data_IF_028057140944
#
_entry.id   IF_028057140944
#
_cell.length_a   1.000
_cell.length_b   1.000
_cell.length_c   1.000
_cell.angle_alpha   90.00
_cell.angle_beta   90.00
_cell.angle_gamma   90.00
#
_symmetry.space_group_name_H-M   'P 1'
#
loop_
_entity.id
_entity.type
_entity.pdbx_description
1 polymer ?
#
# COMPACT_ATOMS: atom_id res chain seq x y z
N UNK A 1 -25.97 -54.56 15.56
CA UNK A 1 -24.70 -53.92 15.53
C UNK A 1 -24.24 -52.79 14.68
N UNK A 2 -25.27 -52.57 13.41
CA UNK A 2 -25.12 -51.79 12.66
C UNK A 2 -25.21 -50.23 13.12
N UNK A 3 -25.90 -49.85 13.55
CA UNK A 3 -26.42 -48.56 14.08
C UNK A 3 -25.17 -48.36 15.61
N UNK A 4 -24.81 -48.90 15.88
CA UNK A 4 -23.31 -48.34 16.98
C UNK A 4 -22.37 -48.18 16.50
N UNK A 5 -21.97 -48.48 15.19
CA UNK A 5 -20.91 -48.69 14.05
C UNK A 5 -21.05 -46.59 13.81
N UNK A 6 -21.97 -46.53 13.53
CA UNK A 6 -22.49 -44.95 12.48
C UNK A 6 -22.57 -43.91 13.69
N UNK A 7 -22.84 -44.17 14.59
CA UNK A 7 -22.86 -43.26 15.80
C UNK A 7 -21.32 -42.84 16.19
N UNK A 8 -20.49 -43.68 16.62
CA UNK A 8 -18.97 -43.79 17.04
C UNK A 8 -17.98 -42.93 15.62
N UNK A 9 -18.85 -43.60 14.61
CA UNK A 9 -18.07 -42.51 13.16
C UNK A 9 -18.55 -40.86 13.18
N UNK A 10 -19.96 -40.74 13.38
CA UNK A 10 -20.38 -39.61 13.89
C UNK A 10 -19.77 -38.22 15.00
N UNK A 11 -19.37 -39.28 15.75
CA UNK A 11 -18.56 -38.54 17.24
C UNK A 11 -17.32 -38.13 16.76
N UNK A 12 -16.49 -39.49 15.73
CA UNK A 12 -15.20 -38.81 15.67
C UNK A 12 -14.90 -37.74 14.66
N UNK A 13 -15.91 -37.50 13.50
CA UNK A 13 -16.23 -36.79 12.38
C UNK A 13 -16.34 -35.73 13.33
N UNK A 14 -17.51 -35.62 14.03
CA UNK A 14 -17.38 -33.97 14.58
C UNK A 14 -16.22 -33.72 15.52
N UNK A 15 -15.67 -34.43 16.17
CA UNK A 15 -14.00 -34.13 17.20
C UNK A 15 -12.93 -33.82 15.37
N UNK A 16 -12.88 -34.41 14.22
CA UNK A 16 -12.30 -34.03 13.39
C UNK A 16 -12.23 -32.36 12.91
N UNK A 17 -13.51 -32.24 12.88
CA UNK A 17 -14.19 -30.91 12.60
C UNK A 17 -13.18 -29.54 13.17
N UNK A 18 -13.83 -30.34 14.95
CA UNK A 18 -14.09 -29.19 16.04
C UNK A 18 -11.97 -28.72 15.90
N UNK A 19 -11.30 -30.14 15.65
CA UNK A 19 -9.45 -29.67 16.05
C UNK A 19 -9.27 -29.12 15.22
N UNK A 20 -9.67 -29.24 13.49
CA UNK A 20 -9.40 -28.12 12.22
C UNK A 20 -9.68 -27.10 12.39
N UNK A 21 -10.68 -26.46 12.93
CA UNK A 21 -10.64 -25.15 13.31
C UNK A 21 -10.33 -24.64 14.31
N UNK A 22 -9.91 -25.56 15.18
CA UNK A 22 -9.10 -24.75 16.71
C UNK A 22 -7.49 -24.70 16.17
N UNK A 23 -7.37 -25.51 15.25
CA UNK A 23 -5.29 -24.85 14.03
C UNK A 23 -5.89 -23.96 13.54
N UNK A 24 -6.83 -24.27 12.59
CA UNK A 24 -7.26 -22.93 11.84
C UNK A 24 -7.21 -21.63 12.60
N UNK A 25 -7.49 -21.39 13.88
CA UNK A 25 -7.59 -20.20 14.55
C UNK A 25 -6.06 -19.98 15.25
N UNK A 26 -5.81 -21.20 15.42
CA UNK A 26 -3.91 -20.91 16.07
C UNK A 26 -2.81 -20.34 15.11
N UNK A 27 -3.66 -20.79 13.81
CA UNK A 27 -2.44 -19.88 12.89
C UNK A 27 -2.84 -18.84 11.94
N UNK A 28 -3.93 -18.23 12.44
CA UNK A 28 -4.41 -16.62 12.15
C UNK A 28 -3.70 -15.96 12.79
N UNK A 29 -4.12 -15.93 14.40
CA UNK A 29 -3.52 -15.75 15.73
C UNK A 29 -1.56 -15.38 15.53
N UNK A 30 -1.15 -16.39 15.35
CA UNK A 30 0.57 -16.35 14.89
C UNK A 30 0.53 -15.75 13.39
N UNK A 31 0.07 -15.61 12.55
CA UNK A 31 0.86 -14.57 11.12
C UNK A 31 -0.05 -12.90 11.53
N UNK A 32 -1.45 -12.81 12.76
CA UNK A 32 -1.41 -11.49 12.96
C UNK A 32 -0.08 -10.99 13.97
N UNK A 33 0.25 -11.37 14.96
CA UNK A 33 1.61 -11.55 15.92
C UNK A 33 2.57 -11.24 14.27
N UNK A 34 2.89 -11.88 13.51
CA UNK A 34 4.03 -11.58 12.47
C UNK A 34 3.93 -10.32 11.55
N UNK A 35 2.91 -9.88 11.50
CA UNK A 35 2.20 -8.98 10.42
C UNK A 35 2.86 -7.74 11.70
N UNK A 36 2.33 -7.63 12.65
CA UNK A 36 2.66 -6.20 13.60
C UNK A 36 3.77 -6.16 14.09
N UNK A 37 4.54 -7.60 14.10
CA UNK A 37 6.06 -7.32 14.39
C UNK A 37 6.89 -6.83 13.30
N UNK A 38 6.22 -7.02 11.80
CA UNK A 38 7.42 -6.58 10.79
C UNK A 38 6.44 -5.03 10.44
N UNK A 39 5.18 -4.84 10.94
CA UNK A 39 4.62 -3.24 10.59
C UNK A 39 5.58 -2.56 11.82
N UNK A 40 6.00 -3.07 12.88
CA UNK A 40 6.99 -2.18 14.10
C UNK A 40 7.97 -2.11 13.58
N UNK A 41 9.27 -3.35 13.06
CA UNK A 41 10.40 -2.97 12.21
C UNK A 41 10.42 -2.05 11.46
N UNK A 42 9.07 -1.86 10.48
CA UNK A 42 9.59 -0.57 9.55
C UNK A 42 9.61 0.43 9.99
N UNK A 43 8.51 0.31 10.93
CA UNK A 43 8.50 1.94 11.70
C UNK A 43 9.56 2.48 12.88
N UNK A 44 10.65 1.35 13.37
CA UNK A 44 11.48 1.77 13.87
C UNK A 44 12.72 2.03 12.88
N UNK A 45 12.75 1.60 11.76
CA UNK A 45 13.63 1.95 10.57
C UNK A 45 13.19 3.11 9.78
N UNK A 46 12.01 3.48 9.55
CA UNK A 46 11.79 5.00 9.57
C UNK A 46 11.93 5.82 10.40
N UNK A 47 11.87 5.69 11.79
CA UNK A 47 12.12 6.90 12.67
C UNK A 47 13.60 7.06 13.13
N UNK A 48 14.24 6.27 12.70
CA UNK A 48 15.57 6.06 12.60
C UNK A 48 16.57 7.04 11.49
N UNK A 49 15.72 6.59 10.37
CA UNK A 49 16.18 7.32 9.28
C UNK A 49 15.77 8.90 9.10
N UNK A 50 14.99 9.03 9.65
CA UNK A 50 13.86 10.30 10.34
C UNK A 50 15.27 11.23 11.15
N UNK A 51 15.41 10.66 12.56
CA UNK A 51 16.42 11.07 13.37
C UNK A 51 17.55 11.35 12.95
N UNK A 52 17.89 10.43 12.15
CA UNK A 52 19.67 10.67 11.04
C UNK A 52 19.65 12.12 10.34
N UNK A 53 18.45 11.88 8.91
CA UNK A 53 18.10 13.42 8.54
C UNK A 53 18.33 14.16 9.33
N UNK A 54 17.59 14.28 10.08
CA UNK A 54 17.31 15.96 11.02
C UNK A 54 18.63 16.38 12.24
N UNK A 55 19.49 15.10 12.32
CA UNK A 55 20.87 15.50 12.77
C UNK A 55 21.73 15.70 11.57
N UNK A 56 22.04 15.21 10.71
CA UNK A 56 22.63 16.14 9.32
C UNK A 56 22.14 17.10 8.87
N UNK A 57 20.65 17.50 9.17
CA UNK A 57 20.22 19.33 8.67
C UNK A 57 20.61 20.45 9.82
N UNK A 58 20.59 19.27 11.00
CA UNK A 58 20.44 20.53 12.02
C UNK A 58 22.16 20.63 12.30
N UNK A 59 23.26 19.78 12.22
CA UNK A 59 24.42 19.89 12.42
C UNK A 59 25.00 21.63 12.38
N UNK A 60 25.27 21.91 13.71
CA UNK A 60 26.26 23.30 13.60
C UNK A 60 26.70 23.80 12.37
N UNK A 61 26.85 25.01 12.05
CA UNK A 61 27.92 25.40 11.17
C UNK A 61 29.18 25.23 11.25
N UNK A 62 30.30 24.79 10.64
CA UNK A 62 31.39 24.49 11.05
C UNK A 62 32.09 23.36 11.78
N UNK A 63 31.40 22.35 12.24
CA UNK A 63 31.52 21.22 11.96
C UNK A 63 31.97 20.19 10.64
N UNK A 64 33.29 19.99 10.16
CA UNK A 64 33.23 19.29 8.86
C UNK A 64 32.13 17.38 9.41
N UNK A 65 31.76 17.29 7.93
CA UNK A 65 31.37 15.80 7.75
C UNK A 65 32.24 14.81 8.17
N UNK A 66 32.18 13.53 8.60
CA UNK A 66 32.80 12.74 8.78
C UNK A 66 32.74 12.03 7.38
N UNK A 67 33.72 11.15 7.22
CA UNK A 67 33.79 10.21 6.19
C UNK A 67 32.42 9.37 6.01
N UNK A 68 31.76 8.75 7.16
CA UNK A 68 30.83 7.89 7.33
C UNK A 68 29.33 8.99 7.10
N UNK A 69 29.35 9.74 7.66
CA UNK A 69 28.22 10.65 7.76
C UNK A 69 28.04 11.65 6.42
N UNK A 70 29.37 11.64 5.24
CA UNK A 70 29.19 11.56 4.03
C UNK A 70 28.53 10.72 3.53
N UNK A 71 28.83 9.26 2.95
CA UNK A 71 28.48 8.53 2.68
C UNK A 71 27.06 8.14 2.83
N UNK A 72 26.08 8.11 4.86
CA UNK A 72 25.07 7.99 4.38
C UNK A 72 24.30 9.28 4.38
N UNK A 73 24.98 10.37 4.33
CA UNK A 73 24.14 11.78 3.50
C UNK A 73 23.75 11.35 1.79
N UNK A 74 24.83 10.45 1.43
CA UNK A 74 24.42 10.26 -0.23
C UNK A 74 24.10 9.52 -0.15
N UNK A 75 23.90 7.87 0.85
CA UNK A 75 22.85 6.85 0.64
C UNK A 75 21.50 7.39 0.81
N UNK A 76 21.40 8.45 1.95
CA UNK A 76 19.63 8.87 2.07
C UNK A 76 19.48 9.58 0.90
N UNK A 77 20.73 10.69 0.34
CA UNK A 77 19.56 11.19 -0.77
C UNK A 77 19.80 10.36 -2.21
N UNK A 78 20.18 9.03 -2.18
CA UNK A 78 20.34 7.95 -2.90
C UNK A 78 18.98 7.58 -2.73
N UNK A 79 18.19 7.21 -1.22
CA UNK A 79 17.22 6.60 -1.10
C UNK A 79 16.08 7.38 -1.22
N UNK A 80 15.88 9.08 -0.90
CA UNK A 80 15.12 9.65 -1.16
C UNK A 80 14.97 9.62 -3.39
N UNK A 81 15.93 9.61 -3.68
CA UNK A 81 16.07 9.31 -5.30
C UNK A 81 14.83 8.27 -5.38
N UNK A 82 15.72 7.24 -5.03
CA UNK A 82 15.15 5.72 -5.35
C UNK A 82 13.46 5.21 -4.80
N UNK A 83 13.18 6.40 -3.66
CA UNK A 83 12.08 6.62 -2.84
C UNK A 83 11.29 7.16 -2.90
N UNK A 84 11.31 8.27 -3.91
CA UNK A 84 10.43 9.08 -4.39
C UNK A 84 10.23 8.30 -5.54
N UNK A 85 9.01 7.75 -5.21
CA UNK A 85 8.12 7.01 -6.63
C UNK A 85 8.49 8.54 -7.71
N UNK A 86 8.75 8.41 -8.67
CA UNK A 86 7.88 9.64 -9.51
C UNK A 86 6.39 9.52 -9.72
N UNK A 87 5.80 9.74 -8.46
CA UNK A 87 4.17 9.41 -8.25
C UNK A 87 3.91 10.83 -9.49
N UNK A 88 3.58 9.92 -10.60
CA UNK A 88 3.02 10.83 -11.70
C UNK A 88 1.71 11.20 -10.77
N UNK A 89 2.25 12.47 -10.76
CA UNK A 89 1.06 13.38 -10.20
C UNK A 89 0.08 13.65 -10.86
N UNK A 90 0.34 13.45 -12.10
CA UNK A 90 -1.09 13.24 -13.17
C UNK A 90 -1.08 12.52 -14.19
N UNK A 91 -1.80 12.31 -14.61
CA UNK A 91 -2.51 11.59 -15.63
C UNK A 91 -3.42 11.93 -16.89
N UNK A 92 -2.91 11.53 -18.05
CA UNK A 92 -3.36 12.04 -19.04
C UNK A 92 -4.62 11.07 -19.91
N UNK A 93 -5.64 11.52 -20.26
CA UNK A 93 -6.74 10.92 -20.62
C UNK A 93 -6.06 10.45 -21.97
N UNK A 94 -6.16 9.14 -22.72
CA UNK A 94 -6.03 9.03 -24.38
C UNK A 94 -7.40 9.11 -24.84
N UNK A 95 -8.68 9.05 -24.37
CA UNK A 95 -9.57 8.91 -24.98
C UNK A 95 -10.92 9.73 -24.15
N UNK A 96 -12.11 10.33 -24.96
CA UNK A 96 -12.94 11.05 -24.12
C UNK A 96 -13.66 10.31 -22.96
N UNK A 97 -13.52 10.75 -21.69
CA UNK A 97 -14.04 9.99 -20.41
C UNK A 97 -15.15 10.91 -20.21
N UNK A 98 -16.46 9.89 -19.84
CA UNK A 98 -17.72 10.76 -19.44
C UNK A 98 -17.55 10.26 -17.43
N UNK A 99 -17.47 11.26 -16.60
CA UNK A 99 -17.61 11.25 -15.45
C UNK A 99 -19.29 11.79 -15.02
N UNK A 100 -19.57 11.37 -13.92
CA UNK A 100 -20.81 11.92 -13.61
C UNK A 100 -20.60 12.93 -12.25
N UNK A 101 -20.79 13.88 -12.20
CA UNK A 101 -20.82 14.89 -11.65
C UNK A 101 -22.15 15.06 -10.36
N UNK A 102 -22.06 16.00 -9.82
CA UNK A 102 -23.30 16.31 -8.77
C UNK A 102 -23.83 17.74 -10.01
N UNK A 103 -23.40 18.29 -10.80
CA UNK A 103 -24.43 19.43 -11.80
C UNK A 103 -24.64 18.29 -13.18
N UNK A 104 -24.31 17.02 -12.85
CA UNK A 104 -24.66 16.48 -14.51
C UNK A 104 -23.71 15.96 -15.05
N UNK A 105 -23.70 14.79 -15.99
CA UNK A 105 -22.57 14.16 -16.69
C UNK A 105 -21.70 15.21 -17.15
N UNK A 106 -19.96 15.08 -17.02
CA UNK A 106 -19.19 16.03 -17.93
C UNK A 106 -18.12 14.76 -18.50
N UNK A 107 -18.11 15.61 -19.83
CA UNK A 107 -17.03 14.91 -21.09
C UNK A 107 -15.37 15.31 -20.78
N UNK A 108 -14.79 14.29 -19.85
CA UNK A 108 -13.05 15.11 -20.01
C UNK A 108 -12.70 14.86 -21.63
N UNK A 109 -12.86 15.65 -22.19
CA UNK A 109 -11.63 15.35 -23.31
C UNK A 109 -10.19 14.58 -23.59
N UNK A 110 -10.46 14.11 -24.80
CA UNK A 110 -8.93 13.54 -24.61
C UNK A 110 -7.87 14.45 -24.76
N UNK A 111 -6.48 13.83 -24.31
CA UNK A 111 -5.29 14.75 -23.85
C UNK A 111 -5.40 15.71 -22.45
N UNK A 112 -6.13 15.68 -21.87
CA UNK A 112 -6.41 16.02 -20.61
C UNK A 112 -5.73 15.66 -19.59
N UNK A 113 -4.76 16.53 -18.63
CA UNK A 113 -4.01 16.15 -17.64
C UNK A 113 -4.88 16.60 -16.71
N UNK A 114 -4.97 15.42 -15.99
CA UNK A 114 -5.93 15.48 -14.82
C UNK A 114 -4.79 14.78 -13.35
N UNK A 115 -5.08 15.34 -11.83
CA UNK A 115 -4.29 14.98 -11.09
C UNK A 115 -4.44 13.56 -10.28
N UNK A 116 -3.65 12.03 -10.34
CA UNK A 116 -3.88 11.36 -10.16
C UNK A 116 -3.80 10.99 -8.45
N UNK A 117 -4.52 10.33 -7.93
CA UNK A 117 -4.90 10.37 -6.23
C UNK A 117 -4.77 8.58 -6.28
N UNK A 118 -5.31 7.77 -7.12
CA UNK A 118 -4.87 5.98 -6.53
C UNK A 118 -4.94 5.31 -8.28
N UNK A 119 -4.26 4.43 -7.63
CA UNK A 119 -4.76 3.35 -9.27
C UNK A 119 -4.92 1.90 -8.45
N UNK A 120 -5.50 1.47 -8.94
CA UNK A 120 -5.81 0.11 -8.87
C UNK A 120 -5.59 -0.78 -10.34
N UNK A 121 -5.68 -1.95 -10.61
CA UNK A 121 -5.46 -3.01 -11.94
C UNK A 121 -6.15 -2.73 -13.14
N UNK A 122 -7.85 -1.82 -12.57
CA UNK A 122 -8.35 -1.76 -13.65
C UNK A 122 -9.05 -0.15 -13.98
N UNK A 123 -9.00 0.28 -12.52
CA UNK A 123 -9.21 1.41 -12.55
C UNK A 123 -7.95 2.72 -11.88
N UNK A 124 -8.31 4.30 -12.31
CA UNK A 124 -7.53 5.11 -11.95
C UNK A 124 -8.35 6.21 -10.99
N UNK A 125 -8.07 6.76 -9.99
CA UNK A 125 -8.72 8.06 -9.63
C UNK A 125 -8.13 9.19 -9.78
N UNK A 126 -9.02 9.98 -10.07
CA UNK A 126 -8.54 11.22 -10.77
C UNK A 126 -9.16 12.19 -10.03
N UNK A 127 -8.45 13.47 -9.60
CA UNK A 127 -9.36 14.90 -8.75
C UNK A 127 -9.40 15.54 -10.27
N UNK A 128 -11.01 15.39 -10.12
CA UNK A 128 -11.73 16.52 -10.84
C UNK A 128 -12.47 17.62 -10.23
N UNK A 129 -12.47 19.13 -10.44
CA UNK A 129 -13.26 20.39 -9.48
C UNK A 129 -13.30 19.46 -8.23
N UNK A 130 -11.78 19.27 -7.32
CA UNK A 130 -11.99 18.40 -6.08
C UNK A 130 -12.20 18.11 -5.09
N UNK A 131 -13.05 17.10 -6.29
CA UNK A 131 -13.80 15.64 -5.79
C UNK A 131 -13.00 14.63 -6.81
N UNK A 132 -12.58 13.59 -6.30
CA UNK A 132 -12.26 12.38 -6.98
C UNK A 132 -13.27 10.92 -7.82
N UNK A 133 -12.91 10.92 -9.03
CA UNK A 133 -13.82 10.29 -9.64
C UNK A 133 -12.55 8.93 -10.28
N UNK A 134 -13.32 7.76 -10.86
CA UNK A 134 -13.04 6.67 -11.13
C UNK A 134 -13.35 6.66 -12.59
N UNK A 135 -12.09 6.09 -13.51
CA UNK A 135 -11.79 6.08 -14.93
C UNK A 135 -11.16 5.08 -14.97
N UNK A 136 -11.45 3.82 -16.49
CA UNK A 136 -10.64 3.06 -16.71
C UNK A 136 -9.52 3.22 -16.75
N UNK A 137 -8.51 2.31 -16.75
CA UNK A 137 -6.82 2.77 -16.62
C UNK A 137 -6.68 2.57 -18.38
N UNK A 138 -7.52 1.74 -19.10
CA UNK A 138 -7.38 1.91 -20.56
C UNK A 138 -7.79 3.28 -21.23
N UNK A 139 -8.76 3.98 -20.56
CA UNK A 139 -8.45 5.33 -21.06
C UNK A 139 -7.68 6.25 -20.34
N UNK A 140 -6.12 6.02 -20.13
CA UNK A 140 -5.50 6.71 -19.69
C UNK A 140 -4.52 6.68 -20.23
N UNK A 141 -2.93 6.91 -19.85
CA UNK A 141 -1.56 6.95 -20.24
C UNK A 141 -0.67 6.04 -19.36
N UNK A 142 -1.60 5.77 -18.30
CA UNK A 142 -0.93 4.68 -17.75
C UNK A 142 -0.91 3.31 -18.29
N UNK A 143 -1.66 2.78 -19.03
CA UNK A 143 -1.75 1.41 -19.65
C UNK A 143 -0.26 1.15 -20.03
#
# INVERSE_FOLDING_TARGET
MKTTFYSLLGVLAAGIVLFALYIGWQRLDRWEQGKNYWITQLRVHQHATEQLRLYLNNKPFGLPLTSTERKIRASLKRYELSSSPRARTSVTTREDVSIQTSSGSVTIPKGSTLPFTYRNNSIVRVRYQNKDYEIPISATDLE
#
